data_IF_262829894937
#
_entry.id   IF_262829894937
#
_cell.length_a   1.000
_cell.length_b   1.000
_cell.length_c   1.000
_cell.angle_alpha   90.00
_cell.angle_beta   90.00
_cell.angle_gamma   90.00
#
_symmetry.space_group_name_H-M   'P 1'
#
loop_
_entity.id
_entity.type
_entity.pdbx_description
1 polymer ?
#
# COMPACT_ATOMS: atom_id res chain seq x y z
N UNK A 1 7.51 24.75 -6.11
CA UNK A 1 7.29 23.37 -4.83
C UNK A 1 6.74 22.12 -5.38
N UNK A 2 7.03 21.10 -5.50
CA UNK A 2 6.59 19.49 -6.04
C UNK A 2 5.73 19.36 -4.44
N UNK A 3 4.35 18.69 -4.60
CA UNK A 3 4.04 19.17 -3.43
C UNK A 3 4.46 17.32 -2.56
N UNK A 4 4.50 17.73 -1.52
CA UNK A 4 4.89 16.48 -0.68
C UNK A 4 4.32 14.92 -1.28
N UNK A 5 2.61 15.41 -1.11
CA UNK A 5 2.27 13.96 -1.98
C UNK A 5 2.07 14.03 -3.31
N UNK A 6 2.71 14.72 -3.97
CA UNK A 6 2.96 14.46 -5.70
C UNK A 6 4.34 13.50 -5.56
N UNK A 7 5.05 13.73 -4.85
CA UNK A 7 6.51 13.15 -4.31
C UNK A 7 6.53 12.13 -4.30
N UNK A 8 5.18 11.70 -3.18
CA UNK A 8 5.14 10.54 -2.67
C UNK A 8 4.58 9.38 -3.50
N UNK A 9 3.44 9.84 -4.30
CA UNK A 9 2.30 9.24 -5.86
C UNK A 9 3.93 8.83 -6.53
N UNK A 10 4.53 9.81 -6.61
CA UNK A 10 5.81 9.69 -8.03
C UNK A 10 6.19 8.20 -8.25
N UNK A 11 6.97 8.22 -6.46
CA UNK A 11 8.08 7.54 -6.11
C UNK A 11 7.20 5.76 -5.93
N UNK A 12 5.83 5.96 -5.63
CA UNK A 12 5.07 4.43 -5.14
C UNK A 12 4.79 4.12 -6.84
N UNK A 13 4.71 5.15 -7.47
CA UNK A 13 4.37 4.69 -9.03
C UNK A 13 5.71 4.30 -9.95
N UNK A 14 6.62 4.02 -9.39
CA UNK A 14 8.33 4.15 -9.75
C UNK A 14 8.47 2.81 -9.16
N UNK A 15 8.07 2.37 -8.53
CA UNK A 15 8.36 1.27 -6.98
C UNK A 15 7.30 0.07 -7.62
N UNK A 16 6.10 0.12 -8.34
CA UNK A 16 5.32 -0.56 -8.77
C UNK A 16 5.71 -1.90 -9.29
N UNK A 17 4.90 -2.96 -8.13
CA UNK A 17 5.09 -4.44 -8.35
C UNK A 17 5.08 -4.67 -10.09
N UNK A 18 5.66 -5.75 -10.53
CA UNK A 18 5.29 -6.42 -11.64
C UNK A 18 4.26 -7.61 -11.81
N UNK A 19 3.94 -7.53 -10.63
CA UNK A 19 2.82 -9.02 -10.15
C UNK A 19 1.75 -8.31 -9.84
N UNK A 20 1.00 -9.31 -10.92
CA UNK A 20 -0.85 -8.28 -11.10
C UNK A 20 -1.22 -8.57 -9.98
N UNK A 21 -1.18 -9.37 -9.26
CA UNK A 21 -1.72 -9.68 -7.93
C UNK A 21 -1.39 -8.54 -7.06
N UNK A 22 -0.20 -8.53 -6.71
CA UNK A 22 0.14 -7.82 -5.83
C UNK A 22 0.28 -5.55 -6.57
N UNK A 23 0.05 -5.94 -7.87
CA UNK A 23 -0.35 -4.27 -8.62
C UNK A 23 -1.50 -3.86 -8.33
N UNK A 24 -2.61 -5.00 -8.05
CA UNK A 24 -3.80 -4.28 -7.85
C UNK A 24 -4.21 -3.37 -6.73
N UNK A 25 -3.32 -4.32 -5.46
CA UNK A 25 -3.39 -4.19 -3.95
C UNK A 25 -2.71 -2.78 -4.04
N UNK A 26 -1.65 -2.67 -4.69
CA UNK A 26 -0.68 -1.43 -4.89
C UNK A 26 -0.92 -0.27 -5.81
N UNK A 27 -1.96 -0.16 -6.41
CA UNK A 27 -2.32 0.55 -7.08
C UNK A 27 -3.50 0.97 -6.34
N UNK A 28 -4.42 0.47 -5.06
CA UNK A 28 -5.13 1.30 -4.47
C UNK A 28 -4.31 1.89 -3.44
N UNK A 29 -3.10 1.16 -2.52
CA UNK A 29 -2.01 2.05 -2.22
C UNK A 29 -1.63 3.46 -2.44
N UNK A 30 -1.57 3.78 -3.46
CA UNK A 30 -1.49 4.99 -4.82
C UNK A 30 -2.73 5.94 -4.28
N UNK A 31 -3.83 5.13 -4.91
CA UNK A 31 -5.18 5.96 -4.73
C UNK A 31 -5.21 6.48 -3.55
N UNK A 32 -5.24 6.00 -2.02
CA UNK A 32 -5.31 6.55 -0.80
C UNK A 32 -4.31 7.78 -0.54
N UNK A 33 -2.87 7.57 -1.12
CA UNK A 33 -2.35 8.51 -1.18
C UNK A 33 -2.42 9.80 -1.65
N UNK A 34 -3.08 9.76 -2.75
CA UNK A 34 -3.98 10.62 -3.88
C UNK A 34 -4.83 11.16 -3.98
N UNK A 35 -5.74 10.53 -2.81
CA UNK A 35 -7.72 10.49 -2.97
C UNK A 35 -7.98 11.31 -1.64
N UNK A 36 -7.21 10.90 -0.65
CA UNK A 36 -6.78 11.03 1.04
C UNK A 36 -6.06 11.46 1.75
N UNK A 37 -4.70 11.99 0.80
CA UNK A 37 -3.47 12.79 1.27
C UNK A 37 -2.92 11.63 2.16
N UNK A 38 -2.84 10.49 2.22
CA UNK A 38 -2.35 9.55 3.14
C UNK A 38 -0.80 10.26 3.19
N UNK A 39 0.04 10.33 4.08
CA UNK A 39 1.17 9.86 4.31
C UNK A 39 1.94 8.97 4.11
N UNK A 40 3.24 9.35 4.09
CA UNK A 40 4.29 7.85 3.96
C UNK A 40 4.26 7.20 5.54
N UNK A 41 4.14 8.26 6.68
CA UNK A 41 3.77 7.67 8.12
C UNK A 41 2.58 6.81 7.79
N UNK A 42 1.62 7.00 7.52
CA UNK A 42 0.16 6.57 7.50
C UNK A 42 0.44 5.24 6.68
N UNK A 43 1.04 5.04 5.81
CA UNK A 43 1.41 3.92 4.93
C UNK A 43 2.36 3.17 5.37
N UNK A 44 3.27 3.34 6.37
CA UNK A 44 3.86 2.53 7.70
C UNK A 44 2.95 2.19 8.71
N UNK A 45 1.74 2.85 9.05
CA UNK A 45 1.41 2.48 10.21
C UNK A 45 -0.28 1.36 9.55
N UNK A 46 -0.63 1.58 8.48
CA UNK A 46 -1.45 0.80 7.80
C UNK A 46 -0.71 -0.63 7.46
N UNK A 47 0.78 -0.44 7.28
CA UNK A 47 1.43 -1.44 7.27
C UNK A 47 1.63 -2.22 8.31
N UNK A 48 2.21 -1.99 9.28
CA UNK A 48 2.24 -2.37 10.53
C UNK A 48 0.77 -3.04 11.37
N UNK A 49 -0.58 -2.12 11.04
CA UNK A 49 -1.69 -2.79 11.25
C UNK A 49 -2.36 -3.78 10.27
N UNK A 50 -1.66 -4.21 9.29
CA UNK A 50 -2.16 -5.14 8.70
C UNK A 50 -1.04 -6.50 8.81
N UNK A 51 0.29 -6.31 9.52
CA UNK A 51 1.09 -7.17 9.82
C UNK A 51 0.40 -7.81 11.28
N UNK A 52 0.04 -7.44 11.79
CA UNK A 52 -0.38 -7.74 13.28
C UNK A 52 -2.10 -8.11 13.11
N UNK A 53 -2.92 -7.89 12.43
CA UNK A 53 -4.50 -8.36 11.73
C UNK A 53 -4.15 -9.32 11.03
N UNK A 54 -3.08 -9.62 10.13
CA UNK A 54 -3.84 -10.53 9.33
C UNK A 54 -3.91 -12.11 9.85
N UNK A 55 -5.17 -12.38 9.60
CA UNK A 55 -4.96 -13.88 10.00
C UNK A 55 -5.05 -15.11 8.52
N UNK A 56 -4.50 -16.07 9.20
CA UNK A 56 -3.80 -16.66 7.81
C UNK A 56 -4.64 -16.99 6.83
N UNK A 57 -4.82 -16.35 5.67
CA UNK A 57 -5.82 -16.30 4.40
C UNK A 57 -6.56 -15.33 4.00
N UNK A 58 -5.63 -14.14 4.85
CA UNK A 58 -6.65 -12.74 4.73
C UNK A 58 -6.39 -12.47 3.21
N UNK A 59 -6.88 -12.95 2.24
CA UNK A 59 -6.75 -12.87 0.64
C UNK A 59 -6.96 -11.08 0.44
N UNK A 60 -6.78 -10.42 1.46
CA UNK A 60 -7.14 -8.42 1.16
C UNK A 60 -6.81 -7.88 2.01
N UNK A 61 -6.18 -6.63 1.97
CA UNK A 61 -5.83 -5.45 2.87
C UNK A 61 -7.37 -5.09 3.24
N UNK A 62 -7.76 -4.85 4.28
CA UNK A 62 -8.87 -4.29 4.64
C UNK A 62 -8.40 -2.84 5.21
N UNK A 63 -8.66 -1.79 3.58
CA UNK A 63 -8.27 -0.73 4.37
C UNK A 63 -9.63 0.30 4.79
N UNK A 64 -9.67 0.88 5.90
CA UNK A 64 -10.95 2.09 6.42
C UNK A 64 -10.60 3.34 5.15
N UNK A 65 -11.31 3.66 4.45
CA UNK A 65 -11.02 4.65 3.47
C UNK A 65 -12.43 5.77 4.11
N UNK A 66 -12.16 7.26 3.86
CA UNK A 66 -13.23 8.13 3.90
C UNK A 66 -14.31 7.61 3.12
N UNK A 67 -14.10 7.13 2.28
CA UNK A 67 -15.59 6.55 1.75
C UNK A 67 -16.15 5.32 1.89
N UNK A 68 -17.67 5.71 2.36
CA UNK A 68 -18.45 4.57 3.05
C UNK A 68 -17.90 2.89 2.23
N UNK A 69 -17.13 2.48 2.48
CA UNK A 69 -17.13 1.05 2.03
C UNK A 69 -15.55 0.91 2.55
N UNK A 70 -15.38 -0.41 3.17
CA UNK A 70 -14.30 -1.07 3.95
C UNK A 70 -14.04 -1.73 2.14
N UNK A 71 -13.02 -1.20 2.05
CA UNK A 71 -12.52 -1.64 0.17
C UNK A 71 -11.43 -2.78 0.61
N UNK A 72 -11.68 -3.84 0.41
CA UNK A 72 -10.99 -4.54 0.98
C UNK A 72 -10.56 -4.87 -0.46
N UNK A 73 -8.81 -4.06 -0.59
CA UNK A 73 -7.79 -4.53 -1.69
C UNK A 73 -7.49 -5.93 -1.62
N UNK A 74 -8.43 -6.41 -2.19
CA UNK A 74 -8.76 -7.86 -2.37
C UNK A 74 -9.73 -8.21 -3.21
N UNK A 75 -9.83 -9.15 -4.40
CA UNK A 75 -10.33 -8.84 -5.24
C UNK A 75 -11.75 -10.01 -4.28
N UNK A 76 -12.79 -9.55 -4.31
CA UNK A 76 -14.01 -9.84 -3.70
C UNK A 76 -13.97 -11.28 -3.86
N UNK A 77 -14.49 -11.74 -2.86
CA UNK A 77 -15.18 -12.98 -2.28
C UNK A 77 -14.75 -14.29 -3.05
N UNK A 78 -13.28 -14.70 -2.95
CA UNK A 78 -12.91 -15.92 -3.42
C UNK A 78 -11.93 -15.74 -4.49
N UNK A 79 -11.30 -14.82 -4.91
CA UNK A 79 -9.81 -15.53 -5.54
C UNK A 79 -8.38 -15.87 -4.73
N UNK A 80 -8.22 -16.91 -5.75
CA UNK A 80 -6.60 -17.52 -5.21
C UNK A 80 -6.13 -16.19 -5.81
N UNK A 81 -4.79 -16.00 -5.07
CA UNK A 81 -3.38 -15.90 -5.82
C UNK A 81 -2.76 -14.45 -5.46
N UNK A 82 -3.24 -13.89 -4.41
CA UNK A 82 -2.51 -12.96 -3.94
C UNK A 82 -0.99 -13.09 -3.25
N UNK A 83 0.31 -13.26 -3.30
CA UNK A 83 0.99 -13.52 -2.42
C UNK A 83 1.71 -12.67 -1.48
N UNK A 84 0.21 -12.96 0.16
CA UNK A 84 0.76 -11.57 0.88
C UNK A 84 2.08 -11.79 2.01
N UNK A 85 2.96 -12.74 0.96
CA UNK A 85 4.56 -12.10 1.40
C UNK A 85 5.18 -10.99 0.62
N UNK A 86 4.81 -11.50 -0.50
CA UNK A 86 5.61 -10.48 -1.55
C UNK A 86 5.04 -9.66 -1.63
N UNK A 87 3.49 -9.32 -1.00
CA UNK A 87 3.09 -7.60 -1.22
C UNK A 87 3.58 -6.96 0.16
N UNK A 88 3.74 -7.72 1.70
CA UNK A 88 4.12 -7.18 2.36
C UNK A 88 5.72 -6.74 1.91
N UNK A 89 6.76 -7.78 2.01
CA UNK A 89 8.29 -7.50 1.39
C UNK A 89 8.25 -6.79 0.28
N UNK A 90 7.43 -6.56 -0.54
CA UNK A 90 7.73 -5.44 -1.87
C UNK A 90 7.08 -3.88 -0.73
N UNK A 91 6.02 -4.05 -0.09
CA UNK A 91 5.70 -2.69 0.72
C UNK A 91 6.37 -1.88 1.49
N UNK A 92 7.14 -3.30 2.69
CA UNK A 92 8.49 -2.59 3.47
C UNK A 92 10.00 -1.79 2.62
N UNK A 93 10.23 -2.96 1.70
CA UNK A 93 10.74 -2.51 0.98
C UNK A 93 10.55 -0.76 0.02
N UNK A 94 9.72 -0.66 0.00
CA UNK A 94 9.36 0.41 -0.93
C UNK A 94 9.73 1.86 -0.08
N UNK A 95 8.67 1.79 1.25
CA UNK A 95 8.83 2.33 2.42
C UNK A 95 9.96 2.76 2.98
N UNK A 96 10.77 1.75 3.04
CA UNK A 96 12.22 1.52 3.29
C UNK A 96 13.04 2.59 2.81
N UNK A 97 12.95 2.72 1.46
CA UNK A 97 13.71 3.34 -0.05
C UNK A 97 13.13 4.43 0.45
N UNK A 98 11.86 5.16 0.47
CA UNK A 98 11.27 6.41 0.57
C UNK A 98 12.06 7.30 1.71
N UNK A 99 11.93 6.64 2.43
CA UNK A 99 12.56 6.86 3.97
C UNK A 99 14.15 7.47 4.05
N UNK A 100 15.11 6.58 3.51
CA UNK A 100 16.51 6.79 2.83
C UNK A 100 16.73 7.74 2.18
N UNK A 101 15.55 7.94 1.16
CA UNK A 101 15.87 9.11 -0.15
C UNK A 101 15.32 10.47 -0.18
N UNK A 102 14.26 10.49 1.05
CA UNK A 102 14.22 11.95 0.96
C UNK A 102 13.65 12.27 3.00
N UNK A 103 14.34 11.34 3.49
CA UNK A 103 13.57 11.54 5.70
C UNK A 103 14.58 11.50 6.10
N UNK A 104 15.80 11.09 5.65
CA UNK A 104 17.01 10.98 6.29
C UNK A 104 18.35 11.88 6.04
N UNK A 105 18.20 12.53 4.68
CA UNK A 105 18.73 13.65 4.31
C UNK A 105 18.62 14.99 5.06
#
# INVERSE_FOLDING_TARGET
MVNKTEKLIRFLEKNRPSDQNTDLVWHFVIKLVQDEGLTIKDLIAMYYLYTVTKNCGSQGINIISHRDGVTTAGIGSRKYTCDENKLLEHWKKTMDAYILKYLLD
#
